data_IF_242870248064
#
_entry.id   IF_242870248064
#
_cell.length_a   1.000
_cell.length_b   1.000
_cell.length_c   1.000
_cell.angle_alpha   90.00
_cell.angle_beta   90.00
_cell.angle_gamma   90.00
#
_symmetry.space_group_name_H-M   'P 1'
#
loop_
_entity.id
_entity.type
_entity.pdbx_description
1 polymer ?
#
# COMPACT_ATOMS: atom_id res chain seq x y z
N UNK A 1 -13.29 -1.23 -48.31
CA UNK A 1 -14.08 -0.72 -46.79
C UNK A 1 -13.08 -0.65 -46.10
N UNK A 2 -12.31 0.63 -46.24
CA UNK A 2 -11.63 0.73 -44.20
C UNK A 2 -11.92 0.74 -43.54
N UNK A 3 -11.96 -0.04 -42.72
CA UNK A 3 -11.78 -0.07 -40.98
C UNK A 3 -10.89 0.73 -40.57
N UNK A 4 -11.36 1.34 -40.04
CA UNK A 4 -10.56 2.42 -39.25
C UNK A 4 -10.70 1.45 -37.60
N UNK A 5 -9.82 0.77 -37.09
CA UNK A 5 -9.50 0.67 -35.71
C UNK A 5 -9.49 2.27 -34.70
N UNK A 6 -10.27 2.25 -34.47
CA UNK A 6 -9.90 3.00 -33.42
C UNK A 6 -9.75 2.30 -32.00
N UNK A 7 -8.44 2.17 -31.94
CA UNK A 7 -7.52 2.36 -30.66
C UNK A 7 -8.59 3.86 -29.73
N UNK A 8 -9.54 3.43 -29.14
CA UNK A 8 -9.54 3.83 -27.57
C UNK A 8 -8.50 3.07 -26.86
N UNK A 9 -7.56 3.46 -26.61
CA UNK A 9 -6.51 4.02 -25.85
C UNK A 9 -7.34 4.49 -24.80
N UNK A 10 -7.61 3.14 -24.11
CA UNK A 10 -8.49 3.87 -22.92
C UNK A 10 -7.03 4.64 -21.72
N UNK A 11 -7.69 5.55 -22.04
CA UNK A 11 -6.98 6.32 -20.60
C UNK A 11 -7.72 6.39 -19.42
N UNK A 12 -7.81 4.90 -19.32
CA UNK A 12 -7.59 4.63 -17.74
C UNK A 12 -6.32 5.01 -17.08
N UNK A 13 -6.35 6.33 -16.39
CA UNK A 13 -5.50 6.73 -15.87
C UNK A 13 -5.26 5.83 -14.52
N UNK A 14 -3.78 5.20 -14.89
CA UNK A 14 -3.51 4.02 -13.58
C UNK A 14 -3.81 4.30 -12.22
N UNK A 15 -5.05 3.94 -11.58
CA UNK A 15 -5.37 4.03 -10.41
C UNK A 15 -4.40 4.43 -9.12
N UNK A 16 -3.44 5.51 -9.56
CA UNK A 16 -2.65 5.61 -8.76
C UNK A 16 -3.17 5.74 -7.25
N UNK A 17 -3.79 5.45 -6.58
CA UNK A 17 -4.67 5.29 -5.59
C UNK A 17 -4.20 4.92 -4.10
N UNK A 18 -3.57 5.24 -3.01
CA UNK A 18 -3.79 4.56 -1.60
C UNK A 18 -2.90 5.66 -1.12
N UNK A 19 -1.96 5.01 0.45
CA UNK A 19 -1.55 5.25 1.46
C UNK A 19 0.00 4.95 1.05
N UNK A 20 1.13 5.51 1.69
CA UNK A 20 1.87 5.11 1.62
C UNK A 20 2.74 5.19 3.23
N UNK A 21 3.59 4.61 3.54
CA UNK A 21 4.37 5.22 5.29
C UNK A 21 5.69 4.85 5.15
N UNK A 22 6.67 5.04 5.53
CA UNK A 22 8.04 5.15 5.74
C UNK A 22 7.97 3.63 7.42
N UNK A 23 9.20 2.95 7.62
CA UNK A 23 9.60 2.28 8.32
C UNK A 23 8.94 2.68 9.53
N UNK A 24 9.41 4.20 9.97
CA UNK A 24 9.32 4.56 11.29
C UNK A 24 7.82 5.68 11.32
N UNK A 25 6.69 5.39 10.69
CA UNK A 25 5.95 6.45 10.57
C UNK A 25 5.96 7.60 10.53
N UNK A 26 7.72 8.29 10.00
CA UNK A 26 7.92 9.66 10.28
C UNK A 26 7.19 10.76 8.92
N UNK A 27 6.99 9.54 7.64
CA UNK A 27 6.48 10.26 6.65
C UNK A 27 5.34 9.32 6.31
N UNK A 28 3.73 10.14 5.51
CA UNK A 28 2.96 9.15 4.88
C UNK A 28 2.71 10.35 3.95
N UNK A 29 1.92 9.30 2.89
CA UNK A 29 1.33 9.75 1.49
C UNK A 29 0.39 9.49 1.26
N UNK A 30 -0.81 10.05 1.34
CA UNK A 30 -2.35 9.20 0.90
C UNK A 30 -2.35 10.34 -0.45
N UNK A 31 -2.42 9.23 -1.70
CA UNK A 31 -2.65 9.57 -2.90
C UNK A 31 -4.34 9.30 -3.27
N UNK A 32 -5.10 10.37 -3.36
CA UNK A 32 -6.21 10.60 -3.78
C UNK A 32 -6.63 10.14 -5.41
N UNK A 33 -7.54 10.08 -5.55
CA UNK A 33 -8.39 9.49 -6.97
C UNK A 33 -8.42 11.14 -7.57
N UNK A 34 -8.75 12.17 -7.37
CA UNK A 34 -8.62 13.63 -7.68
C UNK A 34 -7.41 14.04 -8.32
N UNK A 35 -6.05 13.23 -8.16
CA UNK A 35 -5.15 13.90 -7.77
C UNK A 35 -4.87 14.88 -7.22
N UNK A 36 -5.02 15.09 -5.76
CA UNK A 36 -4.86 15.66 -4.86
C UNK A 36 -4.00 14.61 -3.77
N UNK A 37 -2.27 14.98 -3.20
CA UNK A 37 -1.72 13.90 -2.50
C UNK A 37 -1.73 14.44 -0.65
N UNK A 38 -1.86 13.99 0.23
CA UNK A 38 -1.65 14.50 1.15
C UNK A 38 -0.14 13.96 1.70
N UNK A 39 0.25 14.98 2.08
CA UNK A 39 1.69 14.41 2.96
C UNK A 39 1.63 14.73 4.63
N UNK A 40 2.42 14.10 5.42
CA UNK A 40 2.24 13.99 6.43
C UNK A 40 3.21 13.58 7.08
N UNK A 41 3.76 14.90 7.77
CA UNK A 41 5.64 14.23 8.02
C UNK A 41 5.70 14.90 9.50
N UNK A 42 6.83 14.43 10.55
CA UNK A 42 6.78 14.90 11.79
C UNK A 42 7.09 16.73 11.69
N UNK A 43 7.47 17.69 11.10
CA UNK A 43 7.53 18.91 10.47
C UNK A 43 6.17 19.71 10.62
N UNK A 44 5.26 18.65 10.20
CA UNK A 44 3.62 19.10 9.10
C UNK A 44 3.71 18.89 7.92
N UNK A 45 2.24 19.08 7.41
CA UNK A 45 1.58 18.34 6.21
C UNK A 45 1.00 19.11 5.34
N UNK A 46 0.25 19.25 4.25
CA UNK A 46 -0.39 19.30 3.30
C UNK A 46 -1.46 18.67 2.60
N UNK A 47 -1.69 19.23 1.73
CA UNK A 47 -2.74 18.58 0.37
C UNK A 47 -1.70 19.53 -1.11
N UNK A 48 -1.49 18.16 -1.67
CA UNK A 48 -0.28 19.07 -2.78
C UNK A 48 -1.31 18.28 -3.84
N UNK A 49 -0.88 18.94 -5.43
CA UNK A 49 -1.27 18.19 -6.48
C UNK A 49 -0.20 17.43 -7.16
N UNK A 50 -0.67 16.06 -7.24
CA UNK A 50 0.54 15.33 -8.13
C UNK A 50 -0.03 14.91 -9.60
N UNK A 51 1.15 14.75 -10.09
CA UNK A 51 0.99 14.06 -11.65
C UNK A 51 2.27 12.81 -11.46
N UNK A 52 1.34 11.94 -12.09
CA UNK A 52 2.01 10.10 -12.55
C UNK A 52 2.32 10.32 -13.90
N UNK A 53 4.03 10.55 -14.28
CA UNK A 53 4.39 9.83 -15.53
C UNK A 53 5.55 8.69 -15.70
N UNK A 54 4.66 7.24 -15.77
CA UNK A 54 5.51 6.53 -15.76
C UNK A 54 6.04 5.81 -14.22
N UNK A 55 7.18 5.62 -14.21
CA UNK A 55 7.76 5.04 -12.68
C UNK A 55 8.05 6.69 -11.75
N UNK A 56 7.45 7.59 -12.49
CA UNK A 56 7.93 8.77 -11.53
C UNK A 56 6.29 9.30 -10.81
N UNK A 57 6.61 10.05 -9.76
CA UNK A 57 5.01 10.89 -9.09
C UNK A 57 5.92 12.08 -8.97
N UNK A 58 5.24 13.20 -9.64
CA UNK A 58 5.84 14.60 -9.29
C UNK A 58 4.65 15.40 -8.50
N UNK A 59 5.23 15.68 -6.86
CA UNK A 59 4.19 16.35 -6.21
C UNK A 59 4.69 17.65 -6.36
N UNK A 60 3.67 18.84 -6.72
CA UNK A 60 3.58 20.50 -6.43
C UNK A 60 3.25 20.95 -5.37
N UNK A 61 4.41 21.05 -4.42
CA UNK A 61 4.85 21.85 -4.04
C UNK A 61 5.08 23.00 -3.37
N UNK A 62 4.56 24.09 -2.45
CA UNK A 62 4.97 25.68 -2.88
C UNK A 62 6.66 25.81 -2.74
N UNK A 63 7.55 25.35 -2.39
CA UNK A 63 8.63 25.34 -2.07
C UNK A 63 9.79 24.62 -3.53
N UNK A 64 8.71 24.10 -4.24
CA UNK A 64 9.62 23.72 -5.39
C UNK A 64 8.93 21.81 -5.79
N UNK A 65 9.11 21.43 -7.08
CA UNK A 65 8.44 20.14 -7.25
C UNK A 65 9.32 19.16 -6.35
N UNK A 66 8.82 18.02 -5.89
CA UNK A 66 9.44 16.84 -5.27
C UNK A 66 9.15 15.48 -6.24
N UNK A 67 9.90 15.22 -6.96
CA UNK A 67 9.94 13.52 -7.80
C UNK A 67 9.82 12.23 -6.78
N UNK A 68 9.17 11.88 -6.72
CA UNK A 68 9.26 10.09 -6.33
C UNK A 68 9.57 9.66 -7.73
N UNK A 69 10.02 8.19 -7.13
CA UNK A 69 9.78 7.45 -8.20
C UNK A 69 9.50 5.99 -7.52
N UNK A 70 8.61 4.96 -8.10
CA UNK A 70 8.12 4.09 -8.09
C UNK A 70 9.14 2.57 -8.31
N UNK A 71 9.48 1.73 -7.53
CA UNK A 71 10.24 1.10 -7.45
C UNK A 71 9.44 -0.05 -7.85
N UNK A 72 10.44 -1.34 -8.72
CA UNK A 72 9.57 -2.66 -9.36
C UNK A 72 8.52 -3.67 -8.13
N UNK A 73 9.01 -3.20 -6.82
CA UNK A 73 8.58 -3.97 -5.33
C UNK A 73 7.31 -2.85 -5.27
N UNK A 74 6.65 -1.87 -6.02
CA UNK A 74 5.49 -0.71 -5.79
C UNK A 74 5.61 0.28 -4.31
N UNK A 75 7.01 0.12 -3.81
CA UNK A 75 7.46 0.99 -2.99
C UNK A 75 8.08 2.17 -3.54
N UNK A 76 7.94 3.68 -3.08
CA UNK A 76 8.34 5.06 -3.16
C UNK A 76 9.17 5.45 -2.81
N UNK A 77 9.98 5.69 -3.35
CA UNK A 77 11.54 6.34 -3.20
C UNK A 77 11.64 8.01 -3.13
N UNK A 78 11.79 7.99 -2.04
CA UNK A 78 12.02 10.02 -2.11
C UNK A 78 13.22 10.19 -2.09
N UNK A 79 13.47 11.47 -2.74
CA UNK A 79 15.02 11.39 -2.77
C UNK A 79 15.64 12.27 -1.61
N UNK A 80 16.55 11.19 -0.87
CA UNK A 80 17.23 11.50 0.02
C UNK A 80 16.27 10.98 1.53
N UNK A 81 15.17 10.28 1.20
CA UNK A 81 14.49 10.13 2.45
C UNK A 81 14.65 8.77 2.55
N UNK A 82 13.83 7.75 3.36
CA UNK A 82 13.19 6.19 3.24
C UNK A 82 12.79 5.67 2.45
N UNK A 83 12.59 4.40 1.80
CA UNK A 83 11.27 4.06 0.74
C UNK A 83 10.16 4.10 1.74
N UNK A 84 8.77 4.38 1.76
CA UNK A 84 7.93 4.45 1.39
C UNK A 84 7.26 3.21 0.76
N UNK A 85 6.63 2.84 1.93
CA UNK A 85 6.11 1.11 1.67
C UNK A 85 4.09 1.63 1.38
N UNK A 86 3.76 0.85 0.31
CA UNK A 86 1.80 1.00 0.30
C UNK A 86 1.26 0.42 1.64
N UNK A 87 0.72 1.31 2.27
CA UNK A 87 -0.65 0.51 3.32
C UNK A 87 -1.51 -0.10 2.55
N UNK A 88 -1.33 -1.55 3.04
CA UNK A 88 -2.63 -2.25 2.38
C UNK A 88 -3.56 -3.36 3.49
N UNK A 89 -4.91 -3.24 3.21
CA UNK A 89 -5.28 -4.14 4.38
C UNK A 89 -6.40 -5.47 3.58
N UNK A 90 -5.95 -6.51 4.35
CA UNK A 90 -6.68 -7.59 3.74
C UNK A 90 -7.89 -8.18 4.84
N UNK A 91 -9.00 -8.40 4.13
CA UNK A 91 -9.65 -9.56 4.90
C UNK A 91 -9.15 -10.83 4.81
N UNK A 92 -9.45 -11.60 6.17
CA UNK A 92 -8.76 -12.34 5.92
C UNK A 92 -9.64 -13.78 6.50
N UNK A 93 -10.02 -14.82 6.41
CA UNK A 93 -10.64 -16.10 6.73
C UNK A 93 -9.88 -17.40 6.84
N UNK A 94 -10.43 -18.58 7.56
CA UNK A 94 -10.00 -19.42 7.09
C UNK A 94 -11.11 -20.65 7.12
N UNK A 95 -10.95 -22.22 7.28
CA UNK A 95 -12.27 -23.10 7.43
C UNK A 95 -13.21 -22.59 8.46
N UNK A 96 -12.83 -21.92 9.39
CA UNK A 96 -14.15 -21.82 10.80
C UNK A 96 -14.83 -20.44 10.41
N UNK A 97 -13.96 -19.47 9.75
CA UNK A 97 -14.55 -18.04 9.25
C UNK A 97 -13.87 -16.94 8.93
N UNK A 98 -14.34 -15.70 9.10
CA UNK A 98 -13.33 -14.49 9.41
C UNK A 98 -12.72 -14.52 10.55
N UNK A 99 -11.43 -14.48 10.63
CA UNK A 99 -10.38 -14.76 11.45
C UNK A 99 -10.03 -13.00 11.89
N UNK A 100 -10.09 -11.70 10.55
CA UNK A 100 -9.78 -10.70 10.76
C UNK A 100 -9.25 -9.79 10.08
N UNK A 101 -8.69 -8.68 10.19
CA UNK A 101 -7.90 -8.40 8.89
C UNK A 101 -6.70 -8.03 9.51
N UNK A 102 -5.70 -8.59 8.01
CA UNK A 102 -4.75 -8.16 8.01
C UNK A 102 -3.91 -6.81 7.81
N UNK A 103 -3.47 -5.58 8.63
CA UNK A 103 -3.14 -4.51 7.85
C UNK A 103 -2.23 -4.46 8.08
N UNK A 104 -1.32 -4.04 7.10
CA UNK A 104 0.50 -3.77 6.51
C UNK A 104 0.50 -2.32 6.32
N UNK A 105 1.57 -1.65 7.19
CA UNK A 105 1.69 -0.31 7.23
C UNK A 105 2.83 -0.22 7.59
N UNK A 106 3.77 0.90 6.99
CA UNK A 106 5.20 0.90 6.59
C UNK A 106 5.96 -1.20 6.54
N UNK A 107 6.66 -1.38 7.80
CA UNK A 107 7.46 -2.35 7.31
C UNK A 107 6.54 -3.24 8.80
N UNK A 108 5.56 -3.07 9.05
CA UNK A 108 4.61 -3.85 10.29
C UNK A 108 3.55 -4.45 9.94
N UNK A 109 3.05 -5.51 10.62
CA UNK A 109 1.87 -6.49 10.50
C UNK A 109 0.88 -6.45 11.37
N UNK A 110 -0.47 -6.11 11.61
CA UNK A 110 -1.48 -6.02 12.31
C UNK A 110 -2.67 -6.80 11.97
N UNK A 111 -2.74 -7.37 13.02
CA UNK A 111 -4.05 -8.31 13.13
C UNK A 111 -5.37 -7.04 13.78
N UNK A 112 -6.49 -6.96 12.99
CA UNK A 112 -7.50 -6.18 13.45
C UNK A 112 -8.12 -6.84 13.59
N UNK A 113 -9.23 -6.79 14.75
CA UNK A 113 -10.63 -7.90 15.23
C UNK A 113 -11.40 -7.21 14.09
N UNK A 114 -12.37 -8.05 13.39
CA UNK A 114 -13.35 -7.98 12.39
C UNK A 114 -14.44 -7.07 13.16
N UNK A 115 -14.90 -7.37 14.27
CA UNK A 115 -15.56 -6.46 15.53
C UNK A 115 -15.49 -5.34 16.39
N UNK A 116 -14.15 -5.26 16.21
CA UNK A 116 -13.62 -3.97 16.99
C UNK A 116 -12.38 -3.30 16.02
N UNK A 117 -12.62 -2.48 15.26
CA UNK A 117 -11.73 -1.67 14.80
C UNK A 117 -11.20 -0.33 15.09
N UNK A 118 -10.92 -0.45 16.31
CA UNK A 118 -10.20 0.39 17.68
C UNK A 118 -8.91 0.34 17.67
N UNK A 119 -7.97 1.34 17.82
CA UNK A 119 -6.53 0.49 18.43
C UNK A 119 -6.65 -0.74 19.04
N UNK A 120 -7.31 -0.38 20.06
CA UNK A 120 -7.74 -1.90 21.34
C UNK A 120 -7.66 -2.94 20.73
N UNK A 121 -8.43 -3.20 19.51
CA UNK A 121 -8.44 -4.23 18.56
C UNK A 121 -7.80 -4.46 17.34
N UNK A 122 -6.34 -3.42 17.52
CA UNK A 122 -5.32 -3.93 16.73
C UNK A 122 -4.45 -4.32 17.64
N UNK A 123 -3.55 -5.54 16.73
CA UNK A 123 -2.74 -6.53 17.53
C UNK A 123 -1.70 -6.29 16.81
N UNK A 124 -0.52 -5.46 16.81
CA UNK A 124 0.81 -5.96 16.01
C UNK A 124 1.11 -7.45 16.13
N UNK A 125 1.41 -8.02 14.92
CA UNK A 125 1.71 -9.21 14.57
C UNK A 125 3.31 -9.55 14.26
N UNK A 126 3.93 -8.17 14.20
CA UNK A 126 5.29 -8.87 13.51
C UNK A 126 5.61 -7.33 12.82
N UNK A 127 6.75 -7.83 11.76
CA UNK A 127 7.40 -7.09 10.43
C UNK A 127 6.96 -8.04 8.95
N UNK A 128 7.02 -7.36 8.47
CA UNK A 128 7.06 -7.92 6.88
C UNK A 128 7.54 -7.48 5.99
N UNK A 129 8.32 -8.70 4.92
CA UNK A 129 8.90 -8.37 3.27
C UNK A 129 8.23 -8.77 2.68
N UNK A 130 7.82 -8.31 1.42
CA UNK A 130 7.12 -8.73 0.16
C UNK A 130 7.90 -8.36 -1.23
N UNK A 131 7.46 -9.76 -1.53
CA UNK A 131 8.34 -9.43 -3.04
C UNK A 131 7.47 -9.60 -4.35
N UNK A 132 6.39 -8.82 -4.37
CA UNK A 132 5.35 -9.08 -5.08
C UNK A 132 4.79 -11.02 -5.25
N UNK A 133 5.46 -11.53 -4.47
CA UNK A 133 5.15 -13.03 -4.89
C UNK A 133 4.96 -13.71 -3.71
N UNK A 134 5.63 -13.34 -2.69
CA UNK A 134 5.17 -13.71 -1.37
C UNK A 134 5.10 -12.71 -0.15
N UNK A 135 4.66 -12.77 0.74
CA UNK A 135 4.43 -11.84 2.09
C UNK A 135 4.98 -13.04 3.22
N UNK A 136 6.13 -12.50 3.69
CA UNK A 136 6.63 -13.09 5.04
C UNK A 136 5.96 -12.41 6.17
N UNK A 137 5.64 -12.65 7.14
CA UNK A 137 5.54 -11.91 8.30
C UNK A 137 6.44 -12.83 9.52
N UNK A 138 7.30 -11.79 9.90
CA UNK A 138 8.27 -12.57 11.32
C UNK A 138 7.43 -11.44 12.27
N UNK A 139 7.90 -12.86 13.35
CA UNK A 139 7.49 -12.10 14.85
C UNK A 139 8.73 -13.05 16.19
N UNK A 140 8.36 -13.01 16.83
CA UNK A 140 9.44 -13.36 18.25
C UNK A 140 8.93 -14.91 18.44
N UNK A 141 7.94 -16.07 17.17
CA UNK A 141 7.84 -17.05 17.70
C UNK A 141 8.20 -17.65 16.02
N UNK A 142 8.72 -16.89 15.04
CA UNK A 142 9.16 -17.13 13.55
C UNK A 142 8.62 -16.77 12.19
N UNK A 143 8.63 -17.06 11.51
CA UNK A 143 7.44 -16.56 10.46
C UNK A 143 7.06 -16.77 9.68
N UNK A 144 5.92 -16.58 9.09
CA UNK A 144 4.95 -16.95 8.18
C UNK A 144 4.81 -16.71 7.20
N UNK A 145 5.02 -17.42 5.78
CA UNK A 145 4.84 -17.18 4.24
C UNK A 145 3.27 -17.52 3.93
N UNK A 146 3.25 -16.50 3.20
CA UNK A 146 1.57 -16.49 2.26
C UNK A 146 2.61 -16.27 0.90
N UNK A 147 1.82 -17.11 -0.02
CA UNK A 147 2.03 -16.78 -1.46
C UNK A 147 0.94 -15.61 -2.15
N UNK A 148 1.21 -14.58 -3.01
CA UNK A 148 0.50 -13.96 -3.37
C UNK A 148 -0.10 -13.82 -4.62
N UNK A 149 -1.22 -13.45 -4.85
CA UNK A 149 -2.04 -14.03 -6.17
C UNK A 149 -3.11 -12.84 -6.40
N UNK A 150 -2.93 -11.86 -7.04
CA UNK A 150 -4.13 -10.65 -7.35
C UNK A 150 -4.45 -10.31 -6.35
N UNK A 151 -4.06 -9.72 -5.68
CA UNK A 151 -4.27 -9.42 -3.78
C UNK A 151 -5.05 -10.22 -3.46
N UNK A 152 -4.59 -11.77 -3.44
CA UNK A 152 -5.06 -12.86 -2.45
C UNK A 152 -3.76 -13.36 -1.95
N UNK A 153 -3.86 -13.19 -0.72
CA UNK A 153 -2.73 -14.00 0.44
C UNK A 153 -3.30 -15.38 0.69
N UNK A 154 -2.12 -16.62 0.41
CA UNK A 154 -3.09 -17.71 1.16
C UNK A 154 -1.23 -18.44 1.83
N UNK A 155 -1.90 -18.60 2.93
CA UNK A 155 -1.10 -19.78 3.76
C UNK A 155 -2.19 -20.87 4.24
N UNK A 156 -1.40 -22.03 4.23
CA UNK A 156 -2.46 -23.08 4.60
C UNK A 156 -3.95 -23.42 4.36
N UNK A 157 -4.88 -22.99 5.18
CA UNK A 157 -5.99 -23.01 4.77
C UNK A 157 -6.83 -21.40 5.76
N UNK A 158 -5.03 -20.36 5.87
CA UNK A 158 -5.91 -19.26 5.74
C UNK A 158 -6.02 -18.47 4.28
N UNK A 159 -6.79 -17.67 4.11
CA UNK A 159 -6.50 -16.79 2.90
C UNK A 159 -7.04 -15.45 3.22
N UNK A 160 -6.62 -14.76 2.48
CA UNK A 160 -6.22 -12.80 3.03
C UNK A 160 -7.05 -12.17 1.96
N UNK A 161 -8.02 -11.35 1.93
CA UNK A 161 -8.18 -10.99 0.35
C UNK A 161 -8.15 -9.60 0.58
N UNK A 162 -7.47 -8.91 -0.55
CA UNK A 162 -7.36 -7.23 -0.04
C UNK A 162 -8.74 -6.41 -0.55
N UNK A 163 -8.72 -5.72 0.52
CA UNK A 163 -9.78 -4.59 0.99
C UNK A 163 -9.75 -3.55 1.06
N UNK A 164 -8.66 -3.03 0.58
CA UNK A 164 -8.23 -1.55 0.71
C UNK A 164 -6.61 -1.23 0.84
N UNK A 165 -6.30 -0.69 -0.31
CA UNK A 165 -4.87 0.62 -0.02
C UNK A 165 -4.57 1.54 -0.45
#
# INVERSE_FOLDING_TARGET
MVAALLLAACDSKPDFGGSYSDKNGLMSLNFHSNGKVTVDTVGGGGDFDYVVSGKTITLKMPQGDQTLTIADDGTLTVPGGPPLIKDREYACKDDSGAIGNLRLSGDEAYMVDPKDQTAAGTQKIGTFTDDGKQLVITDAEGSNTYTEDKGTLTAGKVTCTLIGG
#
